data_IF_895180308641
#
_entry.id   IF_895180308641
#
_cell.length_a   1.000
_cell.length_b   1.000
_cell.length_c   1.000
_cell.angle_alpha   90.00
_cell.angle_beta   90.00
_cell.angle_gamma   90.00
#
_symmetry.space_group_name_H-M   'P 1'
#
loop_
_entity.id
_entity.type
_entity.pdbx_description
1 polymer ?
#
# COMPACT_ATOMS: atom_id res chain seq x y z
N UNK A 1 5.77 -15.18 4.00
CA UNK A 1 4.56 -14.08 3.80
C UNK A 1 4.76 -13.26 4.31
N UNK A 2 4.72 -11.86 4.21
CA UNK A 2 4.73 -10.66 4.61
C UNK A 2 3.18 -9.96 4.14
N UNK A 3 1.89 -9.94 5.21
CA UNK A 3 1.63 -8.65 4.86
C UNK A 3 1.28 -7.31 5.97
N UNK A 4 0.93 -6.01 5.34
CA UNK A 4 0.82 -5.06 6.10
C UNK A 4 -0.54 -4.30 5.58
N UNK A 5 -1.38 -3.92 6.35
CA UNK A 5 -2.39 -3.18 6.74
C UNK A 5 -2.07 -1.89 7.11
N UNK A 6 -2.34 -0.81 6.77
CA UNK A 6 -2.57 0.77 7.37
C UNK A 6 -3.36 1.14 6.95
N UNK A 7 -4.20 2.05 7.86
CA UNK A 7 -5.31 3.03 8.07
C UNK A 7 -5.09 4.09 9.01
N UNK A 8 -5.04 5.22 8.28
CA UNK A 8 -5.12 6.21 8.59
C UNK A 8 -6.14 7.43 8.46
N UNK A 9 -6.42 7.80 9.49
CA UNK A 9 -7.81 8.98 9.58
C UNK A 9 -7.55 10.45 10.01
N UNK A 10 -7.77 11.36 9.48
CA UNK A 10 -7.25 12.95 10.02
C UNK A 10 -8.84 13.59 9.64
N UNK A 11 -8.80 14.25 10.88
CA UNK A 11 -9.86 15.38 11.15
C UNK A 11 -9.10 16.93 11.35
N UNK A 12 -9.43 17.65 10.51
CA UNK A 12 -8.70 19.10 10.07
C UNK A 12 -10.20 19.89 10.85
N UNK A 13 -9.17 20.94 11.57
CA UNK A 13 -10.33 22.04 11.62
C UNK A 13 -9.74 22.76 10.34
N UNK A 14 -11.01 22.90 9.64
CA UNK A 14 -11.16 23.83 8.52
C UNK A 14 -11.23 25.39 8.50
N UNK A 15 -11.60 25.75 9.37
CA UNK A 15 -11.81 27.42 10.21
C UNK A 15 -9.70 27.38 10.35
N UNK A 16 -9.01 26.71 10.47
CA UNK A 16 -7.73 27.51 10.53
C UNK A 16 -7.02 27.29 9.09
N UNK A 17 -7.76 27.07 7.83
CA UNK A 17 -7.19 26.90 6.55
C UNK A 17 -7.49 27.46 5.28
N UNK A 18 -6.96 28.12 4.75
CA UNK A 18 -7.70 28.64 3.34
C UNK A 18 -7.32 28.22 2.25
N UNK A 19 -6.60 27.08 2.25
CA UNK A 19 -6.54 26.13 0.62
C UNK A 19 -7.83 25.19 0.25
N UNK A 20 -8.97 25.44 1.02
CA UNK A 20 -10.05 24.58 0.74
C UNK A 20 -10.32 22.84 0.59
N UNK A 21 -9.29 22.60 1.51
CA UNK A 21 -9.37 20.82 2.11
C UNK A 21 -10.30 20.26 2.55
N UNK A 22 -11.20 19.28 2.62
CA UNK A 22 -11.87 18.37 2.90
C UNK A 22 -11.63 18.26 4.89
N UNK A 23 -12.07 18.31 5.77
CA UNK A 23 -11.98 18.35 7.50
C UNK A 23 -11.75 16.83 7.44
N UNK A 24 -12.46 15.61 6.60
CA UNK A 24 -11.57 14.42 6.71
C UNK A 24 -11.31 14.20 5.73
N UNK A 25 -10.06 13.57 5.94
CA UNK A 25 -9.40 12.57 5.02
C UNK A 25 -9.03 11.00 5.47
N UNK A 26 -8.83 10.12 4.99
CA UNK A 26 -9.37 8.48 5.02
C UNK A 26 -7.86 7.88 4.00
N UNK A 27 -7.16 7.27 4.41
CA UNK A 27 -6.71 6.45 3.54
C UNK A 27 -6.25 5.20 4.43
N UNK A 28 -6.21 4.00 3.66
CA UNK A 28 -6.06 2.71 3.67
C UNK A 28 -5.40 2.25 2.93
N UNK A 29 -3.95 1.72 3.15
CA UNK A 29 -3.18 0.97 2.51
C UNK A 29 -2.83 -0.40 2.95
N UNK A 30 -2.79 -1.18 1.74
CA UNK A 30 -2.50 -2.99 1.52
C UNK A 30 -1.71 -3.23 1.22
N UNK A 31 -0.39 -4.23 1.93
CA UNK A 31 0.71 -4.72 1.00
C UNK A 31 0.72 -6.22 1.55
N UNK A 32 1.18 -7.27 0.43
CA UNK A 32 0.80 -8.66 0.19
C UNK A 32 2.44 -8.84 -0.72
N UNK A 33 3.28 -9.51 0.26
CA UNK A 33 4.44 -9.84 -0.43
C UNK A 33 4.50 -11.74 -0.57
N UNK A 34 4.56 -12.10 -0.98
CA UNK A 34 4.80 -13.63 -0.71
C UNK A 34 6.42 -14.03 -1.51
N UNK A 35 7.01 -14.90 -0.88
CA UNK A 35 8.21 -14.92 -1.02
C UNK A 35 8.52 -16.72 -0.83
N UNK A 36 9.04 -17.04 -1.88
CA UNK A 36 9.45 -18.82 -2.00
C UNK A 36 10.68 -18.98 -2.29
N UNK A 37 11.19 -19.51 -1.47
CA UNK A 37 12.88 -20.20 -2.05
C UNK A 37 12.78 -21.37 -2.69
N UNK A 38 12.85 -21.44 -3.84
CA UNK A 38 12.92 -22.52 -5.11
C UNK A 38 14.16 -23.74 -4.57
N UNK A 39 15.33 -22.93 -4.11
CA UNK A 39 16.57 -23.78 -4.26
C UNK A 39 17.27 -22.70 -3.05
N UNK A 40 18.06 -23.54 -2.58
CA UNK A 40 19.24 -22.33 -1.94
C UNK A 40 19.90 -21.35 -2.74
N UNK A 41 19.73 -21.18 -3.66
CA UNK A 41 20.25 -19.95 -5.09
C UNK A 41 19.21 -19.00 -5.60
N UNK A 42 17.91 -19.52 -5.42
CA UNK A 42 16.94 -19.00 -6.01
C UNK A 42 15.76 -18.49 -5.21
N UNK A 43 15.56 -17.25 -5.11
CA UNK A 43 14.28 -16.88 -4.17
C UNK A 43 13.36 -16.06 -5.61
N UNK A 44 12.14 -16.29 -5.17
CA UNK A 44 10.98 -15.75 -6.16
C UNK A 44 10.22 -14.98 -5.32
N UNK A 45 10.01 -13.64 -5.14
CA UNK A 45 8.98 -12.26 -5.18
C UNK A 45 7.84 -12.33 -5.54
N UNK A 46 6.55 -12.54 -5.20
CA UNK A 46 5.16 -11.86 -5.35
C UNK A 46 4.86 -10.90 -4.62
N UNK A 47 4.36 -9.97 -5.12
CA UNK A 47 3.81 -8.75 -4.08
C UNK A 47 2.37 -8.27 -5.25
N UNK A 48 1.86 -7.48 -3.86
CA UNK A 48 -0.03 -7.06 -4.37
C UNK A 48 0.65 -5.45 -3.76
N UNK A 49 -0.06 -4.56 -3.86
CA UNK A 49 -0.30 -3.41 -3.18
C UNK A 49 -1.32 -2.42 -4.00
N UNK A 50 -2.34 -2.56 -2.96
CA UNK A 50 -3.70 -1.44 -3.02
C UNK A 50 -3.40 -0.08 -2.14
N UNK A 51 -3.93 0.88 -2.72
CA UNK A 51 -4.08 2.36 -2.15
C UNK A 51 -5.79 2.47 -2.14
N UNK A 52 -6.49 3.05 -0.81
CA UNK A 52 -7.34 3.31 -1.01
C UNK A 52 -7.64 4.75 -0.17
N UNK A 53 -8.59 5.75 -0.37
CA UNK A 53 -8.70 7.05 -0.04
C UNK A 53 -9.99 7.27 -0.03
N UNK A 54 -10.42 7.68 0.95
CA UNK A 54 -12.17 8.46 1.16
C UNK A 54 -11.56 9.97 2.01
N UNK A 55 -13.00 11.04 1.40
CA UNK A 55 -13.22 12.53 2.50
C UNK A 55 -14.55 12.00 2.90
N UNK A 56 -15.06 13.59 3.31
CA UNK A 56 -16.19 13.87 3.59
C UNK A 56 -17.42 13.41 2.57
N UNK A 57 -16.63 13.85 1.28
CA UNK A 57 -17.72 13.71 0.10
C UNK A 57 -17.32 12.51 -0.65
N UNK A 58 -17.06 11.87 -0.72
CA UNK A 58 -16.55 10.15 -1.23
C UNK A 58 -16.17 9.17 -0.32
N UNK A 59 -16.57 7.79 -0.39
CA UNK A 59 -16.39 6.68 0.63
C UNK A 59 -15.12 5.96 0.47
N UNK A 60 -14.58 5.73 0.53
CA UNK A 60 -13.24 4.93 0.45
C UNK A 60 -12.85 4.16 -0.39
N UNK A 61 -12.36 4.97 -1.83
CA UNK A 61 -12.03 3.94 -2.66
C UNK A 61 -11.16 4.17 -3.57
N UNK A 62 -10.69 2.94 -4.04
CA UNK A 62 -9.51 2.20 -4.31
C UNK A 62 -9.09 3.12 -5.33
N UNK A 63 -7.39 3.89 -5.05
CA UNK A 63 -7.16 4.90 -5.74
C UNK A 63 -6.05 4.20 -6.87
N UNK A 64 -5.59 3.31 -6.60
CA UNK A 64 -4.32 2.44 -7.11
C UNK A 64 -4.31 1.08 -6.71
N UNK A 65 -3.67 0.21 -8.13
CA UNK A 65 -3.70 -0.83 -7.35
C UNK A 65 -2.48 -1.42 -8.56
N UNK A 66 -0.84 -1.65 -7.76
CA UNK A 66 0.45 -2.52 -7.91
C UNK A 66 0.55 -4.31 -7.46
N UNK A 67 0.53 -4.33 -9.16
CA UNK A 67 1.21 -6.12 -9.21
C UNK A 67 2.67 -5.96 -9.27
N UNK A 68 3.66 -6.57 -8.56
CA UNK A 68 5.48 -6.71 -8.80
C UNK A 68 5.45 -8.13 -8.62
N UNK A 69 6.72 -8.63 -9.63
CA UNK A 69 7.08 -10.30 -9.83
C UNK A 69 8.51 -9.69 -9.43
N UNK A 70 9.69 -10.31 -8.49
CA UNK A 70 11.36 -10.30 -8.78
C UNK A 70 11.95 -11.68 -8.78
N UNK A 71 12.88 -12.03 -9.27
CA UNK A 71 13.60 -13.13 -9.16
C UNK A 71 14.87 -12.51 -8.72
N UNK A 72 15.37 -13.84 -7.60
CA UNK A 72 16.29 -13.17 -6.56
C UNK A 72 17.44 -14.44 -7.01
N UNK A 73 18.36 -14.54 -7.74
CA UNK A 73 19.60 -15.72 -7.63
C UNK A 73 20.87 -15.02 -7.40
N UNK A 74 21.67 -16.36 -6.46
CA UNK A 74 22.92 -16.42 -5.83
C UNK A 74 24.14 -17.33 -6.53
N UNK A 75 25.12 -16.73 -7.40
CA UNK A 75 26.35 -17.34 -7.99
C UNK A 75 27.17 -17.53 -7.20
N UNK A 76 27.27 -19.04 -6.72
CA UNK A 76 28.24 -19.60 -6.03
C UNK A 76 29.36 -19.90 -6.72
N UNK A 77 30.47 -19.43 -6.91
CA UNK A 77 31.65 -19.43 -7.27
C UNK A 77 32.64 -20.43 -6.24
#
# INVERSE_FOLDING_TARGET
MRAIVQHVEYDFNTDLYSDGRDPEFEHLFTQLLFSYKVNPQTVFFLGYSDNSQGNQEYPLTQSDRTIFAKVGYAWVF
#
